data_IF_570354863585
#
_entry.id   IF_570354863585
#
_cell.length_a   1.000
_cell.length_b   1.000
_cell.length_c   1.000
_cell.angle_alpha   90.00
_cell.angle_beta   90.00
_cell.angle_gamma   90.00
#
_symmetry.space_group_name_H-M   'P 1'
#
loop_
_entity.id
_entity.type
_entity.pdbx_description
1 polymer ?
#
# COMPACT_ATOMS: atom_id res chain seq x y z
N UNK A 1 -37.21 1.24 -17.18
CA UNK A 1 -36.22 0.21 -16.92
C UNK A 1 -35.48 -0.04 -18.58
N UNK A 2 -35.12 1.03 -18.57
CA UNK A 2 -34.44 1.27 -20.40
C UNK A 2 -32.85 1.48 -20.31
N UNK A 3 -32.22 0.97 -19.08
CA UNK A 3 -30.65 1.18 -18.90
C UNK A 3 -30.35 -0.48 -18.67
N UNK A 4 -31.18 -1.16 -18.86
CA UNK A 4 -30.58 -2.90 -18.55
C UNK A 4 -29.46 -2.95 -20.08
N UNK A 5 -30.27 -2.56 -21.30
CA UNK A 5 -29.29 -3.43 -22.11
C UNK A 5 -27.92 -2.50 -22.18
N UNK A 6 -27.48 -1.41 -21.66
CA UNK A 6 -26.25 -0.44 -21.69
C UNK A 6 -25.28 -1.73 -20.87
N UNK A 7 -25.73 -1.91 -19.63
CA UNK A 7 -24.79 -2.59 -18.80
C UNK A 7 -24.40 -3.85 -19.59
N UNK A 8 -25.25 -4.29 -20.20
CA UNK A 8 -24.70 -5.85 -20.63
C UNK A 8 -23.90 -5.52 -21.79
N UNK A 9 -23.94 -4.58 -22.21
CA UNK A 9 -23.04 -4.21 -23.70
C UNK A 9 -21.21 -3.78 -23.37
N UNK A 10 -21.09 -3.43 -21.89
CA UNK A 10 -19.86 -3.35 -21.55
C UNK A 10 -19.39 -5.16 -21.24
N UNK A 11 -18.87 -5.45 -22.28
CA UNK A 11 -18.18 -6.49 -22.59
C UNK A 11 -17.43 -6.82 -21.25
N UNK A 12 -17.83 -7.42 -20.00
CA UNK A 12 -16.69 -7.42 -18.80
C UNK A 12 -15.26 -7.61 -18.93
N UNK A 13 -14.81 -6.98 -19.48
CA UNK A 13 -13.35 -7.41 -19.47
C UNK A 13 -12.83 -8.78 -18.41
N UNK A 14 -11.91 -9.79 -19.28
CA UNK A 14 -12.70 -10.88 -18.56
C UNK A 14 -11.70 -10.57 -17.27
N UNK A 15 -11.89 -10.87 -15.65
CA UNK A 15 -11.15 -10.95 -15.07
C UNK A 15 -9.59 -11.56 -14.91
N UNK A 16 -9.38 -12.86 -15.48
CA UNK A 16 -7.89 -13.43 -16.00
C UNK A 16 -6.90 -12.06 -17.09
N UNK A 17 -7.67 -11.38 -18.20
CA UNK A 17 -7.08 -10.25 -18.53
C UNK A 17 -6.87 -8.97 -18.07
N UNK A 18 -7.63 -8.77 -17.12
CA UNK A 18 -6.94 -7.90 -15.96
C UNK A 18 -6.05 -8.25 -15.19
N UNK A 19 -5.65 -9.42 -14.48
CA UNK A 19 -4.71 -10.26 -13.78
C UNK A 19 -3.57 -10.35 -14.84
N UNK A 20 -2.97 -10.92 -15.53
CA UNK A 20 -2.54 -10.84 -16.82
C UNK A 20 -1.77 -9.45 -17.13
N UNK A 21 -2.63 -8.39 -17.26
CA UNK A 21 -2.40 -6.81 -17.54
C UNK A 21 -1.51 -6.50 -16.58
N UNK A 22 -2.16 -6.74 -15.02
CA UNK A 22 -1.56 -6.37 -13.67
C UNK A 22 -0.07 -6.85 -13.57
N UNK A 23 -0.26 -8.39 -13.64
CA UNK A 23 1.31 -9.24 -13.82
C UNK A 23 2.59 -8.90 -14.76
N UNK A 24 1.55 -8.20 -16.04
CA UNK A 24 2.91 -7.43 -16.81
C UNK A 24 3.66 -6.48 -16.67
N UNK A 25 2.33 -5.92 -16.12
CA UNK A 25 3.15 -4.35 -15.25
C UNK A 25 3.72 -4.07 -14.23
N UNK A 26 3.08 -5.30 -13.29
CA UNK A 26 4.58 -5.66 -11.98
C UNK A 26 5.46 -6.02 -11.85
N UNK A 27 5.36 -6.67 -13.13
CA UNK A 27 7.19 -7.42 -13.54
C UNK A 27 8.13 -6.29 -14.38
N UNK A 28 7.02 -5.16 -15.38
CA UNK A 28 7.66 -3.98 -15.98
C UNK A 28 8.54 -3.06 -14.95
N UNK A 29 7.85 -2.84 -13.72
CA UNK A 29 8.18 -1.89 -12.90
C UNK A 29 9.37 -2.59 -12.24
N UNK A 30 9.27 -3.74 -11.86
CA UNK A 30 10.25 -4.23 -11.07
C UNK A 30 11.53 -4.41 -11.89
N UNK A 31 11.70 -4.78 -13.23
CA UNK A 31 12.66 -4.43 -14.28
C UNK A 31 13.12 -3.49 -13.99
N UNK A 32 12.27 -2.28 -14.23
CA UNK A 32 13.34 -1.04 -14.26
C UNK A 32 14.06 -0.50 -13.27
N UNK A 33 13.40 -0.72 -11.71
CA UNK A 33 13.86 -0.48 -10.40
C UNK A 33 14.98 -1.18 -10.46
N UNK A 34 15.19 -2.49 -10.89
CA UNK A 34 16.47 -3.52 -10.83
C UNK A 34 17.73 -2.50 -11.73
N UNK A 35 16.72 -2.09 -13.37
CA UNK A 35 17.60 -1.46 -14.35
C UNK A 35 18.38 -0.26 -13.59
N UNK A 36 17.23 0.61 -12.84
CA UNK A 36 18.13 1.61 -12.16
C UNK A 36 19.32 1.60 -10.76
N UNK A 37 18.99 0.29 -10.71
CA UNK A 37 19.73 -0.32 -9.66
C UNK A 37 21.38 -0.63 -10.07
N UNK A 38 21.32 -1.10 -11.14
CA UNK A 38 22.65 -1.20 -11.95
C UNK A 38 22.99 0.07 -12.61
N UNK A 39 22.87 0.84 -13.13
CA UNK A 39 23.25 2.36 -13.39
C UNK A 39 23.35 2.98 -12.61
N UNK A 40 22.71 3.49 -11.44
CA UNK A 40 23.00 4.29 -10.66
C UNK A 40 24.03 3.11 -9.17
N UNK A 41 24.74 4.29 -8.72
CA UNK A 41 25.41 3.75 -7.67
C UNK A 41 24.54 3.02 -5.98
N UNK A 42 23.17 2.87 -6.26
CA UNK A 42 22.12 2.43 -5.55
C UNK A 42 22.42 0.89 -5.27
N UNK A 43 22.92 0.03 -3.70
CA UNK A 43 23.01 -0.90 -3.70
C UNK A 43 22.43 -2.21 -4.20
N UNK A 44 23.29 -3.13 -4.74
CA UNK A 44 22.86 -4.25 -5.40
C UNK A 44 22.04 -4.99 -4.19
N UNK A 45 21.78 -4.79 -3.27
CA UNK A 45 21.45 -5.43 -2.01
C UNK A 45 20.08 -4.89 -1.55
N UNK A 46 19.59 -3.72 -2.42
CA UNK A 46 18.07 -3.33 -2.28
C UNK A 46 17.20 -3.45 -3.70
N UNK A 47 17.51 -4.60 -3.80
CA UNK A 47 16.48 -5.32 -4.81
C UNK A 47 15.12 -5.43 -4.06
N UNK A 48 14.49 -4.66 -4.64
CA UNK A 48 12.94 -4.36 -4.74
C UNK A 48 12.32 -6.11 -4.68
N UNK A 49 12.09 -6.64 -3.99
CA UNK A 49 11.78 -8.02 -3.62
C UNK A 49 9.87 -8.13 -2.94
N UNK A 50 9.11 -8.77 -3.30
CA UNK A 50 7.99 -8.73 -3.16
C UNK A 50 6.86 -7.65 -3.99
N UNK A 51 7.07 -6.79 -4.20
CA UNK A 51 5.86 -6.48 -5.34
C UNK A 51 5.42 -7.40 -6.74
N UNK A 52 5.36 -8.56 -6.00
CA UNK A 52 5.07 -10.04 -7.27
C UNK A 52 3.61 -10.08 -7.00
N UNK A 53 2.80 -9.37 -5.64
CA UNK A 53 1.63 -9.24 -5.06
C UNK A 53 0.70 -9.33 -5.74
N UNK A 54 0.15 -10.23 -6.58
CA UNK A 54 -0.67 -10.49 -7.55
C UNK A 54 -1.92 -11.06 -6.86
N UNK A 55 -3.08 -9.89 -6.82
CA UNK A 55 -4.47 -10.25 -5.73
C UNK A 55 -5.00 -12.13 -6.12
N UNK A 56 -4.87 -13.05 -5.24
CA UNK A 56 -5.51 -14.22 -5.43
C UNK A 56 -4.10 -15.51 -5.45
N UNK A 57 -2.59 -15.11 -5.55
CA UNK A 57 -1.71 -15.80 -5.31
C UNK A 57 -0.57 -15.63 -4.45
N UNK A 58 -0.54 -14.72 -3.92
CA UNK A 58 -0.09 -14.34 -2.19
C UNK A 58 -1.18 -15.04 -0.97
N UNK A 59 -0.86 -16.36 -0.48
CA UNK A 59 -1.99 -16.71 0.43
C UNK A 59 -2.55 -15.76 1.57
N UNK A 60 -1.44 -14.57 2.14
CA UNK A 60 -1.13 -14.55 3.14
C UNK A 60 -1.57 -12.78 3.75
N UNK A 61 -2.69 -11.76 2.79
CA UNK A 61 -3.36 -10.63 3.42
C UNK A 61 -5.04 -10.98 3.28
N UNK A 62 -5.83 -11.20 4.45
CA UNK A 62 -7.21 -11.06 4.20
C UNK A 62 -7.35 -9.56 3.54
N UNK A 63 -8.53 -9.15 3.05
CA UNK A 63 -8.66 -7.72 3.11
C UNK A 63 -8.81 -7.11 4.53
N UNK A 64 -9.12 -7.81 5.45
CA UNK A 64 -9.24 -7.03 6.78
C UNK A 64 -7.53 -6.78 7.20
N UNK A 65 -6.95 -7.11 6.79
CA UNK A 65 -5.42 -7.31 6.98
C UNK A 65 -4.63 -6.08 5.53
N UNK A 66 -5.28 -6.02 4.75
CA UNK A 66 -4.97 -5.14 3.89
C UNK A 66 -6.22 -3.58 4.68
N UNK A 67 -6.83 -3.01 4.96
CA UNK A 67 -7.48 -2.60 5.40
C UNK A 67 -6.89 -2.17 7.11
N UNK A 68 -6.52 -2.63 7.44
CA UNK A 68 -5.79 -2.22 8.54
C UNK A 68 -3.96 -1.86 8.47
N UNK A 69 -3.53 -2.36 7.40
CA UNK A 69 -2.78 -2.05 6.92
C UNK A 69 -2.40 -0.40 6.19
N UNK A 70 -3.31 -0.17 5.67
CA UNK A 70 -4.02 1.17 5.09
C UNK A 70 -3.90 2.18 5.63
N UNK A 71 -4.70 1.73 7.16
CA UNK A 71 -5.06 2.61 7.99
C UNK A 71 -4.25 2.60 9.18
N UNK A 72 -2.74 2.12 9.35
CA UNK A 72 -1.46 2.21 10.26
C UNK A 72 -1.08 3.22 9.60
N UNK A 73 -1.08 3.23 7.68
CA UNK A 73 -0.08 4.38 6.99
C UNK A 73 -0.79 5.74 7.05
N UNK A 74 -2.15 5.26 7.10
CA UNK A 74 -2.55 6.50 7.04
C UNK A 74 -2.58 7.18 8.56
N UNK A 75 -2.76 6.71 9.56
CA UNK A 75 -2.34 7.29 11.14
C UNK A 75 -0.74 7.85 10.81
N UNK A 76 0.00 7.08 10.48
CA UNK A 76 1.39 7.51 10.24
C UNK A 76 1.66 8.97 9.36
N UNK A 77 1.13 8.83 8.28
CA UNK A 77 0.96 10.27 7.47
C UNK A 77 0.26 11.66 7.79
N UNK A 78 -0.73 11.21 8.72
CA UNK A 78 -1.41 11.92 9.49
C UNK A 78 -0.44 13.19 10.20
N UNK A 79 1.08 12.31 10.83
CA UNK A 79 1.71 12.46 11.90
C UNK A 79 2.73 13.11 11.16
N UNK A 80 3.15 13.52 9.93
CA UNK A 80 4.10 14.11 8.85
C UNK A 80 4.12 15.28 8.21
N UNK A 81 5.14 16.26 8.61
CA UNK A 81 4.91 17.20 7.83
C UNK A 81 5.11 17.62 6.63
N UNK A 82 4.28 17.54 5.56
CA UNK A 82 4.52 17.80 4.30
C UNK A 82 2.96 18.12 3.07
N UNK A 83 3.30 19.17 2.62
CA UNK A 83 2.43 19.35 1.58
C UNK A 83 1.48 18.60 0.89
N UNK A 84 2.31 17.37 0.55
CA UNK A 84 1.82 16.04 -0.23
C UNK A 84 0.99 15.00 0.51
N UNK A 85 0.85 15.10 2.32
CA UNK A 85 0.24 14.23 2.60
C UNK A 85 -1.20 14.03 2.17
N UNK A 86 -2.82 15.15 2.36
CA UNK A 86 -3.16 15.23 1.40
C UNK A 86 -3.73 14.55 0.08
N UNK A 87 -2.49 14.56 -0.61
CA UNK A 87 -3.21 13.65 -2.05
C UNK A 87 -2.75 12.27 -1.53
N UNK A 88 -2.41 11.90 -0.71
CA UNK A 88 -1.42 10.63 -0.56
C UNK A 88 -2.32 10.18 0.24
N UNK A 89 -2.78 11.09 1.37
CA UNK A 89 -4.15 10.69 2.28
C UNK A 89 -5.46 10.11 1.60
N UNK A 90 -5.84 11.00 0.63
CA UNK A 90 -6.98 10.94 -0.38
C UNK A 90 -6.72 9.26 -1.15
N UNK A 91 -5.83 9.48 -1.43
CA UNK A 91 -5.46 8.01 -2.20
C UNK A 91 -5.73 6.56 -1.76
N UNK A 92 -5.46 6.58 -0.43
CA UNK A 92 -5.30 5.76 0.39
C UNK A 92 -7.00 5.62 1.17
N UNK A 93 -7.89 6.63 1.50
CA UNK A 93 -9.31 6.97 1.62
C UNK A 93 -10.19 5.96 0.27
N UNK A 94 -9.62 6.43 -0.50
CA UNK A 94 -9.86 5.87 -1.84
C UNK A 94 -9.78 3.97 -2.13
N UNK A 95 -8.50 3.90 -1.74
CA UNK A 95 -8.11 2.31 -1.53
C UNK A 95 -8.87 1.60 -0.73
N UNK A 96 -9.01 1.98 0.77
CA UNK A 96 -9.99 1.66 1.58
C UNK A 96 -11.35 1.80 1.26
N UNK A 97 -11.80 2.63 0.32
CA UNK A 97 -13.21 2.14 0.25
C UNK A 97 -13.21 1.29 -0.95
N UNK A 98 -12.52 1.16 -1.86
CA UNK A 98 -12.92 -0.04 -2.84
C UNK A 98 -12.25 -1.00 -2.02
N UNK A 99 -11.93 -1.58 -1.38
CA UNK A 99 -11.53 -2.88 -0.24
C UNK A 99 -12.64 -3.05 0.36
N UNK A 100 -13.76 -2.06 1.15
CA UNK A 100 -14.43 -2.18 1.72
C UNK A 100 -16.18 -2.51 0.36
N UNK A 101 -15.69 -1.96 -0.83
CA UNK A 101 -17.07 -2.51 -1.61
C UNK A 101 -16.57 -4.09 -2.41
N UNK A 102 -15.33 -4.11 -2.77
CA UNK A 102 -14.73 -5.67 -2.68
C UNK A 102 -15.27 -6.88 -1.72
N UNK A 103 -14.85 -6.33 -0.41
CA UNK A 103 -15.32 -7.29 0.51
C UNK A 103 -17.10 -7.04 0.85
N UNK A 104 -17.82 -6.50 0.55
CA UNK A 104 -18.99 -6.46 0.30
C UNK A 104 -19.89 -6.45 -0.58
N UNK A 105 -19.26 -6.97 -1.47
CA UNK A 105 -19.66 -7.72 -2.97
C UNK A 105 -19.04 -9.24 -2.69
N UNK A 106 -18.97 -9.02 -1.67
CA UNK A 106 -18.49 -10.97 -1.29
C UNK A 106 -19.26 -11.62 -0.27
N UNK A 107 -20.31 -10.47 0.20
CA UNK A 107 -20.57 -11.18 1.41
C UNK A 107 -19.98 -10.71 2.77
N UNK A 108 -19.13 -10.14 2.61
CA UNK A 108 -17.97 -9.91 3.79
C UNK A 108 -17.67 -8.76 4.36
N UNK A 109 -18.48 -7.64 5.02
CA UNK A 109 -17.91 -6.71 5.05
C UNK A 109 -17.18 -6.30 5.86
N UNK A 110 -16.14 -5.86 6.11
CA UNK A 110 -15.32 -5.29 7.13
C UNK A 110 -15.73 -4.31 8.31
N UNK A 111 -15.24 -4.90 9.23
CA UNK A 111 -15.39 -3.62 10.57
C UNK A 111 -14.42 -2.70 9.76
N UNK A 112 -14.57 -1.42 10.33
CA UNK A 112 -13.50 0.00 9.92
C UNK A 112 -12.37 -0.14 10.86
N UNK A 113 -11.52 -0.13 9.89
CA UNK A 113 -9.99 -0.83 10.30
C UNK A 113 -10.06 1.01 11.22
N UNK A 114 -9.54 1.07 12.22
CA UNK A 114 -9.22 2.15 13.01
C UNK A 114 -7.58 2.44 13.52
N UNK A 115 -6.69 3.39 12.82
CA UNK A 115 -5.66 3.17 13.16
C UNK A 115 -4.94 2.84 14.58
N UNK A 116 -4.36 2.18 14.50
CA UNK A 116 -3.52 1.69 15.76
C UNK A 116 -3.57 2.15 16.75
N UNK A 117 -4.21 2.31 17.83
CA UNK A 117 -4.63 3.33 19.53
C UNK A 117 -3.07 2.94 19.71
N UNK A 118 -2.05 2.27 19.46
CA UNK A 118 -0.96 2.24 19.64
C UNK A 118 0.42 2.73 18.84
N UNK A 119 0.01 4.02 18.30
CA UNK A 119 1.38 5.07 18.23
C UNK A 119 1.82 5.23 19.06
N UNK A 120 1.33 5.23 20.50
CA UNK A 120 1.69 5.53 21.25
C UNK A 120 3.33 4.34 21.63
N UNK A 121 3.27 2.86 20.77
CA UNK A 121 4.30 2.24 21.02
C UNK A 121 5.34 2.68 20.09
N UNK A 122 4.62 3.08 18.68
CA UNK A 122 5.52 3.30 17.98
C UNK A 122 6.06 4.93 17.97
N UNK A 123 5.88 5.31 19.03
CA UNK A 123 7.28 6.61 19.29
C UNK A 123 8.12 6.98 19.23
N UNK A 124 8.71 5.82 20.17
CA UNK A 124 10.08 5.36 19.80
C UNK A 124 10.82 5.24 18.35
N UNK A 125 9.77 4.65 17.53
CA UNK A 125 10.24 4.03 15.87
C UNK A 125 9.71 5.89 15.12
N UNK A 126 9.18 6.46 15.73
CA UNK A 126 8.98 7.50 14.68
C UNK A 126 10.19 8.60 15.34
N UNK A 127 10.57 9.01 16.55
CA UNK A 127 11.52 9.23 16.86
C UNK A 127 12.90 9.04 16.48
N UNK A 128 12.84 7.94 16.69
CA UNK A 128 14.38 7.34 16.27
C UNK A 128 14.25 7.23 14.46
N UNK A 129 13.34 7.77 13.88
CA UNK A 129 13.26 7.97 12.43
C UNK A 129 13.60 9.24 11.92
N UNK A 130 13.18 10.09 12.85
CA UNK A 130 13.06 11.63 12.57
C UNK A 130 14.79 11.82 12.90
N UNK A 131 15.25 11.09 14.07
CA UNK A 131 16.67 11.65 14.12
C UNK A 131 17.64 11.18 13.33
N UNK A 132 17.25 9.99 12.56
CA UNK A 132 18.21 9.49 11.34
C UNK A 132 17.99 10.31 9.95
N UNK A 133 16.54 10.91 9.62
CA UNK A 133 16.25 11.91 9.18
C UNK A 133 16.91 13.28 9.28
N UNK A 134 17.30 13.72 10.10
CA UNK A 134 18.38 14.89 11.01
C UNK A 134 19.16 14.59 10.59
N UNK A 135 20.43 13.33 10.34
CA UNK A 135 21.62 13.05 10.36
C UNK A 135 22.30 12.73 12.08
N UNK A 136 20.93 12.31 12.26
CA UNK A 136 21.86 11.90 14.01
C UNK A 136 22.42 10.42 13.51
N UNK A 137 22.99 9.75 14.17
CA UNK A 137 23.69 8.87 14.42
C UNK A 137 22.88 7.38 14.93
N UNK A 138 22.84 6.27 13.68
CA UNK A 138 22.08 5.15 14.07
C UNK A 138 22.20 5.14 15.86
N UNK A 139 23.16 5.13 16.36
CA UNK A 139 23.62 4.60 17.87
C UNK A 139 22.51 5.88 18.66
N UNK A 140 21.87 7.29 18.39
CA UNK A 140 21.56 8.07 18.81
C UNK A 140 19.92 7.12 19.29
N UNK A 141 19.40 7.07 17.90
CA UNK A 141 18.27 6.08 17.52
C UNK A 141 17.71 5.43 18.02
N UNK A 142 18.98 4.02 18.37
CA UNK A 142 18.44 3.05 19.22
C UNK A 142 18.63 3.26 21.10
N UNK A 143 18.77 4.42 20.93
CA UNK A 143 18.19 5.21 22.58
C UNK A 143 17.32 5.56 23.34
N UNK A 144 16.40 5.56 21.88
CA UNK A 144 15.20 6.18 22.27
C UNK A 144 13.87 5.31 22.47
N UNK A 145 14.31 3.98 23.00
CA UNK A 145 13.27 3.03 23.74
C UNK A 145 12.12 3.27 24.30
#
# INVERSE_FOLDING_TARGET
>A
LWLWPYLFFIEAVPIRKVQDDTKTLIKTIVTRINDISHTQSVSSKQRVTGLDFIPGLHPVLSLSKMDQTLAIYQQILTSLPSRNVIQISNDLENLRDLLHLLASSKSCPLPQARGLETLASLGGVLEASLLLHRGGSPEQAAGVS
#
